data_IF_714566169297
#
_entry.id   IF_714566169297
#
_cell.length_a   1.000
_cell.length_b   1.000
_cell.length_c   1.000
_cell.angle_alpha   90.00
_cell.angle_beta   90.00
_cell.angle_gamma   90.00
#
_symmetry.space_group_name_H-M   'P 1'
#
loop_
_entity.id
_entity.type
_entity.pdbx_description
1 polymer ?
#
# COMPACT_ATOMS: atom_id res chain seq x y z
N UNK A 1 9.65 5.19 12.40
CA UNK A 1 10.37 4.28 11.09
C UNK A 1 11.42 4.87 10.56
N UNK A 2 12.40 4.43 10.89
CA UNK A 2 13.78 4.22 9.87
C UNK A 2 14.01 4.10 8.31
N UNK A 3 14.59 4.66 7.77
CA UNK A 3 14.31 4.33 6.23
C UNK A 3 15.80 4.54 5.82
N UNK A 4 15.96 3.34 4.81
CA UNK A 4 17.51 3.41 4.03
C UNK A 4 17.00 2.60 2.93
N UNK A 5 18.56 2.90 2.07
CA UNK A 5 18.67 2.54 0.78
C UNK A 5 19.29 0.83 1.14
N UNK A 6 18.79 -0.14 0.23
CA UNK A 6 19.92 -1.88 0.08
C UNK A 6 20.50 -1.65 0.17
N UNK A 7 21.57 -0.56 -0.81
CA UNK A 7 22.87 -0.72 -1.47
C UNK A 7 23.90 0.36 -0.15
N UNK A 8 23.19 0.73 0.57
CA UNK A 8 23.69 1.31 1.95
C UNK A 8 24.09 0.53 2.72
N UNK A 9 25.12 0.69 3.36
CA UNK A 9 25.86 0.06 4.92
C UNK A 9 24.80 0.24 6.07
N UNK A 10 24.51 -0.78 6.63
CA UNK A 10 23.48 -0.35 7.70
C UNK A 10 24.91 -0.77 8.95
N UNK A 11 25.40 0.07 9.59
CA UNK A 11 26.20 -0.04 10.81
C UNK A 11 26.54 -0.88 11.81
N UNK A 12 25.11 -0.41 12.51
CA UNK A 12 24.59 -1.19 13.61
C UNK A 12 24.46 -2.60 13.50
N UNK A 13 23.92 -3.30 12.52
CA UNK A 13 23.59 -4.48 12.14
C UNK A 13 22.62 -5.16 13.51
N UNK A 14 21.54 -4.84 13.75
CA UNK A 14 20.90 -5.29 14.97
C UNK A 14 19.97 -6.49 14.14
N UNK A 15 19.50 -7.61 15.14
CA UNK A 15 18.56 -8.34 14.67
C UNK A 15 16.97 -8.20 13.91
N UNK A 16 16.95 -8.25 12.80
CA UNK A 16 15.86 -7.91 12.21
C UNK A 16 14.86 -9.18 12.14
N UNK A 17 13.77 -9.39 12.09
CA UNK A 17 12.91 -9.70 11.55
C UNK A 17 12.17 -9.27 10.07
N UNK A 18 12.38 -10.19 9.34
CA UNK A 18 12.48 -9.08 7.55
C UNK A 18 11.59 -9.31 7.13
N UNK A 19 10.01 -8.63 6.37
CA UNK A 19 9.12 -8.81 5.72
C UNK A 19 9.78 -8.50 4.26
N UNK A 20 9.86 -9.33 3.55
CA UNK A 20 9.81 -9.02 1.74
C UNK A 20 8.83 -8.66 0.67
N UNK A 21 8.18 -7.95 0.42
CA UNK A 21 7.19 -7.70 -0.67
C UNK A 21 7.11 -6.21 -1.26
N UNK A 22 6.57 -5.86 -1.97
CA UNK A 22 5.78 -4.90 -2.95
C UNK A 22 4.83 -3.76 -1.99
N UNK A 23 4.07 -4.85 -1.22
CA UNK A 23 2.82 -3.98 -0.94
C UNK A 23 2.08 -2.99 -1.74
N UNK A 24 1.59 -2.85 -2.50
CA UNK A 24 0.99 -1.74 -4.00
C UNK A 24 -0.12 -1.70 -3.24
N UNK A 25 -0.79 -2.28 -2.38
CA UNK A 25 -2.19 -2.24 -1.45
C UNK A 25 -1.94 -2.98 -0.18
N UNK A 26 -2.28 -2.56 0.57
CA UNK A 26 -2.19 -3.27 2.14
C UNK A 26 -3.53 -3.67 2.12
N UNK A 27 -3.39 -5.23 1.85
CA UNK A 27 -4.65 -5.93 2.03
C UNK A 27 -4.83 -6.66 3.01
N UNK A 28 -5.86 -7.56 3.50
CA UNK A 28 -5.55 -8.37 4.83
C UNK A 28 -4.90 -9.60 4.83
N UNK A 29 -4.67 -9.99 4.27
CA UNK A 29 -3.39 -11.08 3.81
C UNK A 29 -1.73 -10.24 3.75
N UNK A 30 -1.83 -9.48 3.35
CA UNK A 30 -0.44 -8.31 3.77
C UNK A 30 -0.47 -8.08 5.50
N UNK A 31 -1.88 -7.81 6.07
CA UNK A 31 -2.28 -7.35 7.34
C UNK A 31 -1.50 -8.48 8.19
N UNK A 32 -2.19 -9.66 7.58
CA UNK A 32 -1.82 -10.72 8.65
C UNK A 32 0.01 -11.03 9.08
N UNK A 33 0.65 -11.28 7.65
CA UNK A 33 1.84 -11.36 7.67
C UNK A 33 2.76 -10.22 8.17
N UNK A 34 2.46 -8.91 8.10
CA UNK A 34 2.98 -7.78 9.26
C UNK A 34 2.24 -7.91 10.62
N UNK A 35 1.44 -8.45 10.72
CA UNK A 35 1.31 -7.95 11.76
C UNK A 35 1.52 -9.92 12.66
N UNK A 36 2.24 -10.91 12.20
CA UNK A 36 2.74 -12.03 12.61
C UNK A 36 4.24 -11.66 12.24
N UNK A 37 4.97 -10.74 11.75
CA UNK A 37 6.52 -10.23 11.45
C UNK A 37 6.68 -9.18 13.10
N UNK A 38 5.91 -8.55 13.23
CA UNK A 38 5.74 -7.44 14.26
C UNK A 38 6.27 -8.26 15.31
N UNK A 39 4.73 -9.40 15.87
CA UNK A 39 4.90 -10.34 17.06
C UNK A 39 6.22 -11.10 17.36
N UNK A 40 6.55 -11.56 16.44
CA UNK A 40 7.99 -12.50 16.16
C UNK A 40 8.96 -11.82 16.71
N UNK A 41 9.67 -10.57 15.83
CA UNK A 41 10.11 -9.08 16.11
C UNK A 41 10.28 -8.60 17.70
N UNK A 42 9.29 -8.78 18.20
CA UNK A 42 9.02 -8.77 19.80
C UNK A 42 9.64 -9.52 20.34
N UNK A 43 9.21 -10.96 20.14
CA UNK A 43 9.53 -12.33 20.96
C UNK A 43 11.21 -12.52 20.46
N UNK A 44 11.48 -12.35 19.67
CA UNK A 44 13.46 -12.55 19.31
C UNK A 44 14.06 -11.12 19.89
N UNK A 45 13.21 -10.34 20.66
CA UNK A 45 13.98 -8.94 20.47
C UNK A 45 14.97 -8.13 19.81
N UNK A 46 13.79 -8.24 18.36
CA UNK A 46 14.80 -7.68 17.08
C UNK A 46 13.80 -6.55 16.80
N UNK A 47 14.62 -6.12 15.77
CA UNK A 47 13.59 -4.69 14.36
C UNK A 47 12.98 -5.70 13.60
N UNK A 48 11.26 -4.93 13.75
CA UNK A 48 10.59 -5.20 12.75
C UNK A 48 10.83 -4.03 11.59
N UNK A 49 11.34 -5.41 10.37
CA UNK A 49 11.97 -4.77 9.20
C UNK A 49 10.85 -5.08 8.14
N UNK A 50 11.10 -4.20 6.78
CA UNK A 50 10.49 -4.19 6.06
C UNK A 50 11.01 -3.99 4.50
N UNK A 51 11.42 -4.93 3.64
CA UNK A 51 11.78 -4.63 2.14
C UNK A 51 10.51 -4.35 1.72
N UNK A 52 11.04 -3.29 0.50
CA UNK A 52 10.03 -3.08 -0.57
C UNK A 52 10.91 -2.16 -1.69
N UNK A 53 10.33 -1.72 -3.01
CA UNK A 53 10.91 -0.55 -3.88
C UNK A 53 9.84 0.43 -3.35
N UNK A 54 10.81 1.53 -3.55
CA UNK A 54 10.67 3.10 -3.09
C UNK A 54 10.21 3.38 -5.03
N UNK A 55 10.30 3.01 -6.19
CA UNK A 55 9.75 3.37 -7.34
C UNK A 55 8.36 2.26 -7.53
N UNK A 56 7.81 2.56 -8.66
CA UNK A 56 6.82 2.16 -9.31
C UNK A 56 7.68 1.31 -10.02
N UNK A 57 6.96 -0.48 -10.36
CA UNK A 57 7.87 -1.22 -11.13
C UNK A 57 6.76 -2.17 -11.77
N UNK A 58 5.92 -0.99 -12.58
CA UNK A 58 4.84 -1.91 -13.31
C UNK A 58 5.91 -1.63 -15.00
N UNK A 59 6.61 -0.64 -14.87
CA UNK A 59 7.79 -1.16 -16.34
C UNK A 59 8.48 -2.21 -16.07
N UNK A 60 8.87 -2.63 -14.93
CA UNK A 60 9.59 -3.92 -15.05
C UNK A 60 9.31 -4.95 -14.77
N UNK A 61 8.14 -5.09 -14.35
CA UNK A 61 6.97 -6.34 -14.44
C UNK A 61 6.01 -6.41 -15.45
N UNK A 62 4.99 -7.44 -15.43
CA UNK A 62 3.55 -7.63 -16.17
C UNK A 62 2.19 -6.75 -15.11
N UNK A 63 2.93 -6.05 -14.25
CA UNK A 63 2.18 -5.67 -13.34
C UNK A 63 1.95 -3.97 -13.68
N UNK A 64 0.31 -3.83 -13.96
CA UNK A 64 -0.26 -2.86 -13.79
C UNK A 64 0.55 -1.46 -13.02
N UNK A 65 0.15 -0.11 -13.15
CA UNK A 65 0.08 1.08 -12.73
C UNK A 65 -0.22 0.62 -10.98
N UNK A 66 0.78 1.07 -10.20
CA UNK A 66 0.28 0.50 -8.92
C UNK A 66 -0.56 1.59 -8.31
N UNK A 67 -1.45 0.95 -6.97
CA UNK A 67 -2.63 1.80 -6.27
C UNK A 67 -2.19 2.83 -5.52
N UNK A 68 -1.58 2.78 -4.41
CA UNK A 68 -0.58 3.33 -3.95
C UNK A 68 0.32 3.72 -4.05
N UNK A 69 1.15 5.13 -4.19
CA UNK A 69 2.47 5.44 -4.58
C UNK A 69 3.37 5.49 -3.23
N UNK A 70 4.61 5.63 -3.17
CA UNK A 70 5.91 5.32 -2.05
C UNK A 70 5.49 6.18 -0.82
N UNK A 71 5.31 7.28 -1.21
CA UNK A 71 4.89 8.50 -0.28
C UNK A 71 3.60 8.09 0.67
N UNK A 72 2.24 7.20 0.01
CA UNK A 72 1.58 6.43 0.72
C UNK A 72 1.26 5.58 1.39
N UNK A 73 2.39 4.84 0.50
CA UNK A 73 2.41 3.09 1.05
C UNK A 73 3.90 3.65 2.29
N UNK A 74 4.48 4.68 2.47
CA UNK A 74 5.46 4.75 3.74
C UNK A 74 4.48 5.21 4.92
N UNK A 75 3.71 5.82 5.05
CA UNK A 75 2.68 6.39 5.71
C UNK A 75 2.14 4.76 6.82
N UNK A 76 1.59 4.06 5.36
CA UNK A 76 0.97 3.09 6.08
C UNK A 76 2.02 2.24 6.90
N UNK A 77 2.96 1.92 5.99
CA UNK A 77 4.21 0.94 7.21
C UNK A 77 4.18 1.58 8.52
N UNK A 78 4.42 3.02 8.63
CA UNK A 78 4.74 3.93 10.02
C UNK A 78 3.18 3.45 10.79
N UNK A 79 2.39 3.42 10.29
CA UNK A 79 0.48 3.14 11.06
C UNK A 79 1.29 1.78 11.36
N UNK A 80 1.24 0.63 10.70
CA UNK A 80 1.72 -0.89 10.82
C UNK A 80 2.50 -1.19 12.28
N UNK A 81 3.63 -0.14 12.50
CA UNK A 81 4.40 0.03 13.64
C UNK A 81 5.87 -0.78 12.71
N UNK A 82 6.08 -0.49 11.25
CA UNK A 82 7.37 -1.05 10.62
C UNK A 82 8.55 0.02 11.35
N UNK A 83 9.61 -0.34 12.03
CA UNK A 83 10.55 0.10 12.33
C UNK A 83 11.71 0.49 11.58
N UNK A 84 11.91 -0.37 10.54
CA UNK A 84 13.14 -0.38 9.37
C UNK A 84 12.60 -0.86 8.18
N UNK A 85 12.78 0.55 7.29
CA UNK A 85 12.24 0.23 5.69
C UNK A 85 13.09 0.15 5.31
N UNK A 86 13.68 -1.40 4.79
CA UNK A 86 14.53 -1.08 3.57
C UNK A 86 13.73 -1.19 2.50
N UNK A 87 14.75 0.16 1.45
CA UNK A 87 14.19 0.14 0.38
C UNK A 87 14.96 0.36 -1.28
N UNK A 88 14.43 -0.56 -2.47
CA UNK A 88 15.75 -0.18 -3.22
C UNK A 88 14.82 0.04 -4.72
N UNK A 89 15.51 0.43 -5.21
CA UNK A 89 15.01 1.01 -6.98
C UNK A 89 14.84 -0.12 -7.72
N UNK A 90 13.57 -0.77 -8.33
CA UNK A 90 13.46 -1.80 -9.45
C UNK A 90 13.92 -0.83 -10.48
N UNK A 91 15.21 -1.26 -11.13
CA UNK A 91 16.15 -0.82 -12.01
C UNK A 91 16.53 -2.24 -13.16
N UNK A 92 17.26 -1.99 -14.03
CA UNK A 92 17.74 -3.08 -14.93
C UNK A 92 18.37 -3.85 -14.15
N UNK A 93 19.57 -2.89 -13.14
CA UNK A 93 20.41 -3.88 -12.14
C UNK A 93 19.87 -4.76 -11.07
N UNK A 94 19.23 -4.02 -10.74
CA UNK A 94 18.27 -5.31 -10.00
C UNK A 94 17.38 -6.15 -10.43
N UNK A 95 16.75 -5.75 -11.58
CA UNK A 95 15.70 -6.92 -12.20
C UNK A 95 16.74 -8.17 -12.65
N UNK A 96 18.16 -7.66 -13.29
CA UNK A 96 18.93 -8.95 -13.47
C UNK A 96 19.30 -9.39 -12.34
N UNK A 97 19.62 -8.93 -10.94
CA UNK A 97 20.04 -9.75 -10.02
C UNK A 97 19.70 -11.27 -9.62
N UNK A 98 20.10 -12.07 -9.30
CA UNK A 98 20.04 -13.62 -9.56
C UNK A 98 19.53 -13.48 -7.77
N UNK A 99 18.68 -14.82 -7.64
CA UNK A 99 18.25 -15.04 -6.37
C UNK A 99 19.46 -15.41 -5.30
N UNK A 100 20.48 -15.69 -5.53
CA UNK A 100 21.63 -15.92 -4.87
C UNK A 100 22.78 -14.80 -4.89
N UNK A 101 22.25 -14.00 -5.57
CA UNK A 101 23.29 -12.30 -5.59
C UNK A 101 22.03 -11.71 -4.15
N UNK A 102 20.95 -11.77 -4.38
CA UNK A 102 19.89 -10.93 -3.40
C UNK A 102 20.52 -11.47 -2.27
N UNK A 103 19.92 -12.68 -2.26
CA UNK A 103 20.57 -14.00 -0.66
C UNK A 103 21.66 -13.45 0.08
N UNK A 104 22.70 -13.29 -0.64
CA UNK A 104 24.49 -13.03 -0.28
C UNK A 104 24.20 -11.60 0.05
N UNK A 105 23.90 -10.54 -0.61
CA UNK A 105 23.67 -9.17 -0.45
C UNK A 105 22.72 -8.93 1.29
N UNK A 106 21.77 -9.65 1.79
CA UNK A 106 20.79 -9.55 2.78
C UNK A 106 21.54 -10.24 3.87
N UNK A 107 22.47 -11.36 3.69
CA UNK A 107 23.24 -12.06 4.74
C UNK A 107 24.82 -11.02 4.87
N UNK A 108 25.12 -10.00 3.96
CA UNK A 108 26.51 -9.30 4.25
C UNK A 108 26.12 -8.07 5.18
N UNK A 109 24.86 -7.37 4.52
CA UNK A 109 24.47 -6.24 5.10
C UNK A 109 23.40 -6.65 6.55
N UNK A 110 23.06 -7.02 6.65
CA UNK A 110 21.86 -7.35 7.74
C UNK A 110 21.77 -8.73 8.60
N UNK A 111 21.89 -8.53 9.87
CA UNK A 111 21.78 -9.13 10.48
C UNK A 111 20.10 -10.02 10.86
N UNK A 112 19.33 -11.15 9.92
CA UNK A 112 18.46 -11.56 9.89
C UNK A 112 18.37 -12.80 10.73
N UNK A 113 17.32 -12.49 11.56
CA UNK A 113 16.61 -13.70 12.72
C UNK A 113 15.80 -14.68 11.71
N UNK A 114 14.94 -13.79 10.80
CA UNK A 114 13.73 -14.58 10.43
C UNK A 114 13.27 -13.74 9.30
N UNK A 115 13.28 -14.42 7.66
CA UNK A 115 12.46 -13.78 6.72
C UNK A 115 10.88 -14.45 6.97
N UNK A 116 9.85 -13.13 6.48
CA UNK A 116 8.21 -13.74 6.28
C UNK A 116 8.28 -13.26 5.11
N UNK A 117 7.24 -13.88 4.16
CA UNK A 117 7.08 -13.83 3.13
C UNK A 117 5.06 -14.65 2.57
N UNK A 118 4.35 -14.13 1.77
CA UNK A 118 3.86 -14.93 1.78
C UNK A 118 3.62 -16.24 0.68
N UNK A 119 2.88 -16.96 0.66
CA UNK A 119 3.10 -18.16 -0.03
C UNK A 119 3.54 -18.36 -1.82
N UNK A 120 2.84 -16.83 -2.08
CA UNK A 120 3.04 -16.80 -3.72
C UNK A 120 3.86 -15.56 -4.13
N UNK A 121 5.18 -15.67 -2.94
CA UNK A 121 6.49 -14.79 -3.05
C UNK A 121 7.16 -15.31 -4.02
N UNK A 122 7.43 -14.56 -5.17
CA UNK A 122 8.66 -14.88 -5.94
C UNK A 122 9.63 -13.57 -6.15
N UNK A 123 10.92 -13.73 -6.35
CA UNK A 123 12.20 -13.05 -6.25
C UNK A 123 13.35 -13.14 -7.10
N UNK A 124 14.38 -12.98 -7.35
CA UNK A 124 15.51 -12.98 -8.34
C UNK A 124 14.99 -12.63 -9.66
N UNK A 125 16.20 -12.58 -10.48
CA UNK A 125 15.72 -12.67 -12.03
C UNK A 125 14.44 -13.44 -12.58
N UNK A 126 14.15 -12.47 -13.10
CA UNK A 126 12.75 -12.72 -13.93
C UNK A 126 11.37 -13.17 -12.74
N UNK A 127 11.75 -13.13 -11.57
CA UNK A 127 10.77 -14.21 -10.75
C UNK A 127 10.88 -15.40 -10.65
N UNK A 128 12.26 -16.11 -10.85
CA UNK A 128 12.03 -17.86 -11.58
C UNK A 128 12.11 -18.15 -10.01
N UNK A 129 12.43 -17.54 -9.09
CA UNK A 129 12.93 -17.93 -7.55
C UNK A 129 11.77 -17.97 -6.74
N UNK A 130 11.53 -19.16 -5.40
CA UNK A 130 10.66 -18.33 -4.65
C UNK A 130 11.42 -18.65 -3.17
N UNK A 131 10.89 -18.81 -1.67
CA UNK A 131 10.86 -19.14 -0.51
C UNK A 131 11.72 -19.93 -0.27
N UNK A 132 11.70 -20.83 -1.03
CA UNK A 132 12.53 -22.20 -0.78
C UNK A 132 14.01 -21.90 -1.15
N UNK A 133 14.46 -20.97 -2.05
CA UNK A 133 15.39 -20.69 -2.35
C UNK A 133 16.07 -20.21 -1.32
N UNK A 134 15.07 -19.16 -0.20
CA UNK A 134 16.00 -18.44 1.02
C UNK A 134 15.96 -19.39 2.01
N UNK A 135 15.74 -20.17 2.04
CA UNK A 135 15.96 -21.63 3.10
C UNK A 135 16.81 -22.30 2.40
N UNK A 136 17.34 -22.69 1.20
CA UNK A 136 18.49 -23.23 0.97
C UNK A 136 19.44 -22.37 0.96
N UNK A 137 19.87 -21.19 0.88
CA UNK A 137 20.49 -20.14 1.26
C UNK A 137 20.58 -20.25 2.67
N UNK A 138 19.73 -20.82 3.77
CA UNK A 138 20.20 -20.44 5.28
C UNK A 138 19.63 -19.48 6.23
N UNK A 139 18.39 -19.11 5.57
CA UNK A 139 17.61 -18.23 6.31
C UNK A 139 16.51 -19.25 6.92
N UNK A 140 16.22 -18.67 8.14
CA UNK A 140 14.78 -18.84 8.76
C UNK A 140 13.69 -18.36 7.96
N UNK A 141 12.45 -19.07 7.01
CA UNK A 141 11.77 -18.37 6.59
C UNK A 141 10.82 -18.68 7.09
N UNK A 142 9.90 -18.31 7.25
CA UNK A 142 7.81 -18.35 7.35
C UNK A 142 7.11 -17.97 6.17
N UNK A 143 6.75 -18.84 6.18
CA UNK A 143 5.54 -18.82 4.53
C UNK A 143 4.08 -18.73 5.01
N UNK A 144 3.39 -17.24 5.07
CA UNK A 144 2.37 -17.01 5.52
C UNK A 144 0.86 -18.00 4.08
N UNK A 145 0.13 -18.61 4.65
CA UNK A 145 -1.34 -18.85 3.47
C UNK A 145 -1.40 -17.83 3.48
N UNK A 146 -2.21 -17.94 1.59
CA UNK A 146 -3.05 -16.93 1.38
C UNK A 146 -4.34 -16.81 1.90
N UNK A 147 -5.03 -15.86 2.17
CA UNK A 147 -6.09 -15.39 2.71
C UNK A 147 -6.95 -15.08 1.76
N UNK A 148 -8.59 -15.83 2.31
CA UNK A 148 -9.79 -15.96 0.97
C UNK A 148 -10.47 -14.80 1.68
N UNK A 149 -11.34 -14.51 0.67
CA UNK A 149 -12.65 -13.18 1.04
C UNK A 149 -13.78 -14.53 1.34
N UNK A 150 -14.92 -13.96 1.79
CA UNK A 150 -16.30 -14.49 1.77
C UNK A 150 -16.70 -15.72 1.28
N UNK A 151 -16.42 -15.25 -0.16
CA UNK A 151 -16.95 -16.21 -1.75
C UNK A 151 -15.57 -17.36 -2.08
N UNK A 152 -14.74 -17.49 -0.86
CA UNK A 152 -13.51 -18.59 -1.21
C UNK A 152 -12.34 -18.23 -1.68
N UNK A 153 -12.58 -16.76 -2.72
CA UNK A 153 -11.51 -16.43 -3.32
C UNK A 153 -10.50 -15.79 -2.90
N UNK A 154 -9.12 -16.33 -3.10
CA UNK A 154 -8.03 -15.74 -2.85
C UNK A 154 -7.80 -13.95 -2.73
N UNK A 155 -7.86 -13.67 -1.73
CA UNK A 155 -7.30 -11.64 -1.63
C UNK A 155 -6.09 -11.79 -2.22
N UNK A 156 -6.18 -10.75 -3.50
CA UNK A 156 -4.65 -10.42 -3.76
C UNK A 156 -5.00 -9.14 -4.58
N UNK A 157 -3.86 -8.48 -4.95
CA UNK A 157 -3.88 -7.11 -5.23
C UNK A 157 -4.38 -6.86 -6.63
N UNK A 158 -4.06 -7.95 -7.61
CA UNK A 158 -4.74 -7.94 -8.96
C UNK A 158 -6.41 -7.53 -9.05
N UNK A 159 -6.84 -8.72 -8.35
CA UNK A 159 -8.71 -8.49 -8.09
C UNK A 159 -9.04 -7.64 -7.08
N UNK A 160 -8.27 -6.80 -6.07
CA UNK A 160 -8.85 -5.84 -6.00
C UNK A 160 -8.61 -4.30 -7.07
N UNK A 161 -7.35 -4.64 -8.01
CA UNK A 161 -7.46 -3.68 -8.74
C UNK A 161 -8.74 -3.59 -9.82
N UNK A 162 -9.10 -4.79 -9.98
CA UNK A 162 -10.66 -4.72 -10.50
C UNK A 162 -11.42 -4.37 -10.12
N UNK A 163 -11.47 -4.52 -9.06
CA UNK A 163 -12.61 -4.34 -8.25
C UNK A 163 -13.15 -2.49 -8.17
N UNK A 164 -11.46 -2.05 -8.21
CA UNK A 164 -11.51 -0.50 -7.64
C UNK A 164 -11.94 -0.14 -9.33
N UNK A 165 -11.24 -0.43 -10.45
CA UNK A 165 -11.93 -0.52 -12.03
C UNK A 165 -13.42 -0.36 -12.48
N UNK A 166 -14.15 -1.24 -11.50
CA UNK A 166 -15.32 -1.67 -11.37
C UNK A 166 -16.18 -0.89 -10.98
N UNK A 167 -15.91 -0.31 -9.80
CA UNK A 167 -16.64 0.91 -9.03
C UNK A 167 -17.15 -0.09 -7.56
N UNK A 168 -16.77 -1.35 -7.47
CA UNK A 168 -17.38 -1.98 -6.09
C UNK A 168 -16.31 -1.68 -5.18
N UNK A 169 -16.36 -0.30 -4.45
CA UNK A 169 -15.85 0.19 -3.40
C UNK A 169 -15.74 -0.51 -2.33
N UNK A 170 -17.53 -0.58 -1.93
CA UNK A 170 -17.59 -1.44 -0.52
C UNK A 170 -16.29 -2.94 -0.26
N UNK A 171 -16.39 -3.84 -1.65
CA UNK A 171 -15.80 -4.62 -1.20
C UNK A 171 -14.40 -5.03 -1.88
N UNK A 172 -13.86 -3.98 -1.96
CA UNK A 172 -12.51 -3.05 -1.93
C UNK A 172 -12.45 -2.95 -0.33
N UNK A 173 -13.05 -1.91 0.33
CA UNK A 173 -12.84 -1.50 1.66
C UNK A 173 -12.79 -3.27 2.50
N UNK A 174 -13.49 -4.31 2.03
CA UNK A 174 -13.81 -5.27 2.96
C UNK A 174 -12.52 -6.69 2.83
N UNK A 175 -11.56 -5.96 1.99
CA UNK A 175 -10.42 -6.98 1.78
C UNK A 175 -9.36 -5.56 2.11
N UNK A 176 -9.08 -4.62 2.92
CA UNK A 176 -8.35 -3.80 2.35
C UNK A 176 -7.63 -3.64 3.93
N UNK A 177 -6.64 -3.86 4.87
CA UNK A 177 -6.40 -2.91 6.16
C UNK A 177 -6.54 -1.72 6.27
N UNK A 178 -6.91 -0.97 5.49
CA UNK A 178 -6.61 0.16 5.42
C UNK A 178 -8.35 0.93 4.65
N UNK A 179 -9.38 1.64 4.66
CA UNK A 179 -10.19 2.29 4.17
C UNK A 179 -9.69 2.94 2.79
N UNK A 180 -10.04 2.51 1.86
CA UNK A 180 -9.70 2.78 0.38
C UNK A 180 -9.44 4.33 -0.12
N UNK A 181 -8.37 4.86 -0.20
CA UNK A 181 -8.52 6.28 -0.19
C UNK A 181 -7.32 7.11 -1.05
N UNK A 182 -7.45 8.00 -2.03
CA UNK A 182 -6.43 8.87 -2.58
C UNK A 182 -6.02 10.31 -1.95
N UNK A 183 -4.91 11.07 -2.22
CA UNK A 183 -4.63 12.25 -2.01
C UNK A 183 -5.09 13.32 -3.08
N UNK A 184 -5.53 14.28 -2.58
CA UNK A 184 -6.14 15.29 -3.97
C UNK A 184 -5.58 16.49 -3.66
N UNK A 185 -5.57 17.00 -5.03
CA UNK A 185 -4.63 17.83 -5.70
C UNK A 185 -5.15 19.01 -6.42
N UNK A 186 -4.19 20.01 -6.37
CA UNK A 186 -4.68 21.09 -7.70
C UNK A 186 -6.31 21.43 -7.31
N UNK A 187 -6.44 21.69 -6.19
CA UNK A 187 -8.08 22.14 -5.40
C UNK A 187 -8.81 23.17 -6.17
N UNK A 188 -9.35 23.56 -7.04
CA UNK A 188 -10.18 24.47 -7.41
C UNK A 188 -11.25 24.73 -6.71
N UNK A 189 -11.39 25.97 -6.48
CA UNK A 189 -13.28 26.20 -5.81
C UNK A 189 -13.55 27.31 -6.66
N UNK A 190 -15.03 26.63 -7.37
CA UNK A 190 -15.82 27.00 -8.11
C UNK A 190 -17.04 28.22 -7.78
N UNK A 191 -17.25 29.13 -8.15
CA UNK A 191 -18.00 30.46 -7.99
C UNK A 191 -19.59 29.91 -6.97
N UNK A 192 -19.69 28.52 -7.56
CA UNK A 192 -21.34 28.44 -6.86
C UNK A 192 -20.71 27.51 -5.06
N UNK A 193 -19.63 27.45 -4.69
CA UNK A 193 -18.99 26.92 -3.94
C UNK A 193 -18.79 25.23 -3.77
N UNK A 194 -18.53 24.91 -5.07
CA UNK A 194 -18.09 23.67 -5.16
C UNK A 194 -16.85 23.54 -5.62
N UNK A 195 -16.10 22.48 -5.05
CA UNK A 195 -14.38 22.20 -4.85
C UNK A 195 -14.34 21.11 -6.31
N UNK A 196 -13.39 21.38 -6.81
CA UNK A 196 -12.46 20.27 -8.19
C UNK A 196 -11.33 20.38 -7.65
N UNK A 197 -10.83 18.97 -7.59
CA UNK A 197 -9.73 18.45 -7.08
C UNK A 197 -9.08 17.27 -8.22
N UNK A 198 -8.21 17.22 -8.41
CA UNK A 198 -7.05 16.30 -9.01
C UNK A 198 -6.96 15.38 -8.13
N UNK A 199 -7.25 13.88 -8.43
CA UNK A 199 -7.13 12.29 -7.36
C UNK A 199 -6.17 11.15 -8.59
N UNK A 200 -5.36 10.90 -8.14
CA UNK A 200 -4.70 9.61 -8.71
C UNK A 200 -5.17 8.51 -7.92
N UNK A 201 -6.20 8.18 -9.19
CA UNK A 201 -6.93 7.32 -9.35
C UNK A 201 -7.58 6.21 -10.75
N UNK A 202 -7.55 5.02 -10.84
CA UNK A 202 -8.28 4.19 -11.93
C UNK A 202 -9.63 4.03 -11.77
N UNK A 203 -10.13 4.74 -10.73
CA UNK A 203 -12.17 4.46 -9.65
C UNK A 203 -12.66 4.70 -11.21
N UNK A 204 -13.55 3.98 -11.40
CA UNK A 204 -14.61 4.01 -12.18
C UNK A 204 -15.78 5.56 -12.23
N UNK A 205 -15.57 5.90 -13.22
CA UNK A 205 -16.44 7.47 -13.24
C UNK A 205 -17.96 6.60 -12.39
N UNK A 206 -18.43 7.74 -11.64
CA UNK A 206 -19.37 7.52 -10.71
C UNK A 206 -19.70 8.67 -9.60
N UNK A 207 -20.46 8.53 -8.94
CA UNK A 207 -21.10 9.04 -7.93
C UNK A 207 -20.73 8.03 -6.52
N UNK A 208 -20.41 8.43 -5.29
CA UNK A 208 -19.78 7.91 -4.05
C UNK A 208 -19.87 8.32 -3.24
N UNK A 209 -19.82 8.17 -1.36
CA UNK A 209 -19.92 8.46 -0.89
C UNK A 209 -18.40 8.73 -0.18
N UNK A 210 -18.15 9.47 0.43
CA UNK A 210 -16.53 10.36 1.06
C UNK A 210 -16.74 10.18 2.19
N UNK A 211 -15.32 10.50 2.51
CA UNK A 211 -15.12 11.11 3.50
C UNK A 211 -13.57 11.52 3.64
N UNK A 212 -13.21 12.78 4.31
CA UNK A 212 -11.98 14.25 3.52
C UNK A 212 -11.20 13.84 5.33
N UNK A 213 -10.09 13.70 4.99
CA UNK A 213 -8.68 13.86 6.23
C UNK A 213 -7.93 14.68 5.69
N UNK A 214 -7.96 15.82 6.93
CA UNK A 214 -7.22 17.13 6.50
C UNK A 214 -6.27 17.30 7.79
N UNK A 215 -4.88 17.81 7.94
CA UNK A 215 -4.43 18.08 9.51
C UNK A 215 -4.86 17.14 10.47
N UNK A 216 -5.26 15.82 10.63
CA UNK A 216 -5.90 15.31 11.44
C UNK A 216 -7.25 15.69 11.89
N UNK A 217 -7.71 16.29 11.31
CA UNK A 217 -9.47 16.58 11.02
C UNK A 217 -10.59 15.78 10.00
N UNK A 218 -11.30 15.11 10.22
CA UNK A 218 -12.16 14.99 9.68
C UNK A 218 -13.30 15.00 9.54
N UNK A 219 -14.13 14.85 8.27
CA UNK A 219 -15.72 15.04 7.64
C UNK A 219 -16.19 14.25 8.22
N UNK A 220 -17.63 14.75 8.29
CA UNK A 220 -18.09 13.50 7.63
C UNK A 220 -18.41 12.87 6.77
N UNK A 221 -19.37 11.87 6.33
CA UNK A 221 -19.36 11.63 4.74
C UNK A 221 -20.63 12.76 4.22
N UNK A 222 -19.96 12.51 3.00
CA UNK A 222 -20.49 13.44 1.85
C UNK A 222 -20.86 12.81 0.47
N UNK A 223 -21.57 13.06 -0.30
CA UNK A 223 -21.63 12.84 -1.85
C UNK A 223 -20.98 13.61 -2.68
N UNK A 224 -20.03 12.81 -3.40
CA UNK A 224 -19.23 13.59 -4.51
C UNK A 224 -19.29 12.39 -6.05
N UNK A 225 -18.78 13.74 -6.34
CA UNK A 225 -18.76 12.38 -7.96
C UNK A 225 -17.24 12.60 -8.58
N UNK A 226 -17.13 11.50 -8.73
CA UNK A 226 -15.63 10.90 -9.44
C UNK A 226 -15.86 10.60 -11.06
N UNK A 227 -15.07 11.67 -12.01
CA UNK A 227 -14.68 11.64 -13.24
C UNK A 227 -13.45 11.93 -13.95
N UNK A 228 -13.13 11.13 -14.77
CA UNK A 228 -11.64 11.32 -15.55
C UNK A 228 -10.79 11.65 -14.50
N UNK A 229 -10.41 10.97 -13.34
CA UNK A 229 -9.55 11.41 -12.36
C UNK A 229 -9.33 12.45 -11.52
N UNK A 230 -10.52 13.22 -11.39
CA UNK A 230 -10.96 14.72 -10.81
C UNK A 230 -12.40 13.81 -10.01
N UNK A 231 -12.21 14.72 -8.62
CA UNK A 231 -13.45 14.86 -7.51
C UNK A 231 -13.95 15.91 -7.84
N UNK A 232 -15.37 16.16 -7.89
CA UNK A 232 -16.10 17.73 -7.60
C UNK A 232 -17.29 16.96 -6.35
N UNK A 233 -16.86 17.74 -5.27
CA UNK A 233 -18.06 17.91 -4.00
C UNK A 233 -18.14 19.37 -3.65
N UNK A 234 -19.16 19.74 -2.42
CA UNK A 234 -19.43 20.86 -2.34
C UNK A 234 -18.60 21.37 -0.97
N UNK A 235 -18.51 23.05 -0.95
CA UNK A 235 -17.35 23.31 0.00
C UNK A 235 -18.02 23.18 1.73
N UNK A 236 -19.38 23.07 1.54
CA UNK A 236 -20.20 23.23 2.98
C UNK A 236 -19.80 21.76 3.33
N UNK A 237 -19.44 20.52 2.97
CA UNK A 237 -19.30 19.27 3.71
C UNK A 237 -17.90 19.04 4.58
N UNK A 238 -17.04 20.19 4.28
CA UNK A 238 -15.95 20.26 5.21
C UNK A 238 -15.94 21.13 6.49
N UNK A 239 -16.92 21.16 6.70
CA UNK A 239 -17.18 21.91 8.14
C UNK A 239 -16.24 22.28 9.08
N UNK A 240 -15.09 23.36 8.23
CA UNK A 240 -14.68 23.84 9.39
C UNK A 240 -12.76 23.24 9.22
N UNK A 241 -12.88 22.26 8.78
CA UNK A 241 -11.76 21.25 8.58
C UNK A 241 -10.48 22.12 8.11
N UNK A 242 -10.76 23.22 7.45
CA UNK A 242 -10.35 23.68 6.31
C UNK A 242 -9.83 25.43 7.29
N UNK A 243 -8.32 25.89 7.80
CA UNK A 243 -8.05 27.03 8.31
C UNK A 243 -7.10 26.94 7.02
N UNK A 244 -7.45 28.07 6.42
CA UNK A 244 -6.65 28.71 5.45
C UNK A 244 -6.50 28.04 4.24
N UNK A 245 -7.68 27.23 3.30
CA UNK A 245 -7.67 26.70 2.09
C UNK A 245 -7.01 26.08 1.46
N UNK A 246 -6.28 24.86 2.21
CA UNK A 246 -5.29 24.52 1.62
C UNK A 246 -6.00 22.83 1.97
N UNK A 247 -6.14 22.52 0.87
CA UNK A 247 -6.84 20.95 0.65
C UNK A 247 -5.69 19.75 -0.15
N UNK A 248 -4.78 20.53 -0.23
CA UNK A 248 -3.66 19.87 -1.04
C UNK A 248 -3.21 19.13 -0.44
N UNK A 249 -2.80 17.90 -0.71
CA UNK A 249 -2.63 16.27 -0.05
C UNK A 249 -3.14 16.08 0.89
N UNK A 250 -4.72 16.65 1.12
CA UNK A 250 -6.07 15.95 1.98
C UNK A 250 -6.09 14.68 1.47
N UNK A 251 -6.59 13.61 2.55
CA UNK A 251 -6.85 12.19 1.84
C UNK A 251 -8.25 12.07 1.74
N UNK A 252 -8.91 11.58 0.60
CA UNK A 252 -10.16 11.63 0.29
C UNK A 252 -10.03 9.72 0.36
N UNK A 253 -11.20 9.19 1.43
CA UNK A 253 -11.03 8.30 1.96
C UNK A 253 -13.00 8.01 0.99
N UNK A 254 -12.45 7.24 0.00
CA UNK A 254 -13.84 6.39 -0.65
C UNK A 254 -14.62 5.18 0.45
N UNK A 255 -15.79 5.49 0.19
CA UNK A 255 -16.38 4.57 1.01
C UNK A 255 -17.35 3.41 0.54
N UNK A 256 -18.64 4.14 -0.55
CA UNK A 256 -19.13 3.09 -1.26
C UNK A 256 -19.39 3.84 -2.94
N UNK A 257 -20.07 3.16 -3.88
CA UNK A 257 -20.84 3.79 -4.60
C UNK A 257 -21.79 3.99 -4.41
N UNK A 258 -22.57 5.25 -4.61
CA UNK A 258 -23.92 5.37 -4.90
C UNK A 258 -25.09 4.90 -5.74
N UNK A 259 -26.00 3.53 -5.32
CA UNK A 259 -26.68 3.49 -6.29
C UNK A 259 -27.63 3.71 -6.63
N UNK A 260 -27.77 3.51 -8.08
CA UNK A 260 -28.90 4.54 -8.61
C UNK A 260 -30.15 4.07 -7.66
N UNK A 261 -30.46 4.33 -7.24
CA UNK A 261 -31.45 4.18 -6.04
C UNK A 261 -31.89 4.73 -5.29
N UNK A 262 -30.67 5.49 -4.59
CA UNK A 262 -30.53 6.19 -3.82
C UNK A 262 -30.31 7.71 -3.71
N UNK A 263 -30.78 7.38 -5.41
CA UNK A 263 -30.82 9.03 -6.14
C UNK A 263 -32.54 9.66 -5.90
N UNK A 264 -33.06 8.97 -5.24
CA UNK A 264 -34.53 9.61 -5.40
C UNK A 264 -35.20 9.48 -4.55
N UNK A 265 -34.38 9.82 -3.11
CA UNK A 265 -35.05 9.77 -1.98
C UNK A 265 -33.92 11.52 -1.53
#
# INVERSE_FOLDING_TARGET
MKIIDFDELYSDKPHIVLVLGYFDVFHLGHKLLLEYAKKEAEKLNAIFAVFTFSNDISSYTDKTEPIYNFEKRKKLFALLGVQLLITAKMDQSFKSMSASEFSAKLKEKYNIKEIVVGMDFKFGKNRESDFNVLREEGFVVEVMSLLKDKHDNIINTTDIKKLIKSGNIKEVNEQLTFTYSVSIRNCIEGSNGEILADIDTNLKNGNYICALECYDKHSSEFPCTIKDSKVLFKKSVLGGIIANNKLDDAELYILREVNRKEKNS
#
